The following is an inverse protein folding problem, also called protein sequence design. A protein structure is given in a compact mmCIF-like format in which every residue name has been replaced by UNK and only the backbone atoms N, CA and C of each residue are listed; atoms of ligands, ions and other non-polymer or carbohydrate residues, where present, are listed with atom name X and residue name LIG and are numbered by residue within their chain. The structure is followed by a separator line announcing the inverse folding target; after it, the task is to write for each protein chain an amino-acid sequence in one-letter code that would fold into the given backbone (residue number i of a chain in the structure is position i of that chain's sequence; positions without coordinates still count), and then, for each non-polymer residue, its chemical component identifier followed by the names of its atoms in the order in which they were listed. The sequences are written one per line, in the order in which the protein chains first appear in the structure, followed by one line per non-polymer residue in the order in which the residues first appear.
data_IF_638980511463
#
_entry.id   IF_638980511463
#
_cell.length_a   1.000
_cell.length_b   1.000
_cell.length_c   1.000
_cell.angle_alpha   90.00
_cell.angle_beta   90.00
_cell.angle_gamma   90.00
#
_symmetry.space_group_name_H-M   'P 1'
#
loop_
_entity.id
_entity.type
_entity.pdbx_description
1 polymer ?
#
# COMPACT_ATOMS: atom_id res chain seq x y z
N UNK A 1 5.95 -8.54 36.73
CA UNK A 1 7.08 -9.80 36.23
C UNK A 1 7.87 -9.92 35.36
N UNK A 2 9.15 -10.75 36.61
CA UNK A 2 10.70 -10.42 35.87
C UNK A 2 10.79 -11.24 34.67
N UNK A 3 10.70 -11.19 33.35
CA UNK A 3 11.62 -11.55 32.51
C UNK A 3 12.94 -11.75 32.30
N UNK A 4 13.30 -12.80 32.24
CA UNK A 4 15.04 -12.63 32.42
C UNK A 4 15.42 -13.26 30.86
N UNK A 5 16.45 -12.53 30.60
CA UNK A 5 17.42 -12.84 29.29
C UNK A 5 18.08 -14.09 29.30
N UNK A 6 17.72 -15.20 28.46
CA UNK A 6 18.37 -16.59 28.43
C UNK A 6 20.18 -16.31 28.14
N UNK A 7 20.32 -15.24 27.24
CA UNK A 7 21.48 -15.13 26.86
C UNK A 7 22.51 -14.28 27.57
N UNK A 8 22.48 -13.83 28.73
CA UNK A 8 23.05 -12.62 29.49
C UNK A 8 22.20 -12.81 30.92
N UNK A 9 21.54 -13.12 31.55
CA UNK A 9 20.44 -13.59 32.84
C UNK A 9 20.50 -12.15 33.09
N UNK A 10 20.10 -10.66 32.66
CA UNK A 10 19.88 -9.64 32.99
C UNK A 10 18.37 -9.14 32.75
N UNK A 11 17.51 -8.87 33.95
CA UNK A 11 16.42 -8.24 33.65
C UNK A 11 16.04 -7.79 32.42
N UNK A 12 15.02 -8.32 31.13
CA UNK A 12 14.87 -8.00 30.15
C UNK A 12 13.68 -6.37 30.33
N UNK A 13 13.99 -5.37 29.65
CA UNK A 13 12.70 -4.32 29.65
C UNK A 13 11.09 -4.66 28.69
N UNK A 14 10.01 -4.86 29.09
CA UNK A 14 9.13 -4.60 27.89
C UNK A 14 9.32 -2.83 27.19
N UNK A 15 9.51 -3.13 26.20
CA UNK A 15 9.38 -2.07 24.84
C UNK A 15 7.45 -1.79 24.69
N UNK A 16 6.97 -2.84 24.41
CA UNK A 16 5.52 -3.02 24.45
C UNK A 16 5.18 -4.40 24.92
N UNK A 17 3.59 -4.38 25.01
CA UNK A 17 3.08 -5.16 25.67
C UNK A 17 3.84 -7.48 25.22
N UNK A 18 3.82 -7.15 24.00
CA UNK A 18 4.16 -8.41 23.19
C UNK A 18 6.28 -8.79 22.85
N UNK A 19 7.08 -7.56 23.05
CA UNK A 19 8.25 -7.44 23.11
C UNK A 19 8.84 -7.09 23.74
N UNK A 20 9.86 -8.11 25.17
CA UNK A 20 11.11 -7.47 25.93
C UNK A 20 12.25 -7.54 25.12
N UNK A 21 13.13 -6.50 25.23
CA UNK A 21 13.91 -6.36 24.88
C UNK A 21 15.16 -6.46 25.74
N UNK A 22 16.53 -7.11 25.91
CA UNK A 22 17.46 -7.29 26.98
C UNK A 22 18.26 -5.91 26.70
N UNK A 23 18.23 -5.24 27.40
CA UNK A 23 18.84 -3.82 27.33
C UNK A 23 20.93 -4.03 27.35
N UNK A 24 21.03 -5.17 27.54
CA UNK A 24 22.83 -5.49 27.71
C UNK A 24 23.34 -6.04 26.31
N UNK A 25 22.57 -7.51 26.24
CA UNK A 25 22.83 -7.98 24.93
C UNK A 25 21.63 -7.49 23.77
N UNK A 26 20.61 -6.86 23.48
CA UNK A 26 20.03 -6.26 22.54
C UNK A 26 18.88 -7.46 22.23
N UNK A 27 19.13 -8.88 23.05
CA UNK A 27 17.97 -9.52 22.86
C UNK A 27 16.62 -9.67 23.21
N UNK A 28 15.93 -9.63 21.93
CA UNK A 28 14.10 -9.51 21.61
C UNK A 28 13.52 -10.93 22.10
N UNK A 29 12.73 -10.98 22.75
CA UNK A 29 12.12 -12.01 22.88
C UNK A 29 10.68 -12.04 22.96
N UNK A 30 9.64 -11.99 21.80
CA UNK A 30 8.25 -11.81 21.84
C UNK A 30 7.76 -13.11 22.38
N UNK A 31 6.91 -12.21 23.19
CA UNK A 31 5.55 -13.99 23.65
C UNK A 31 4.56 -13.91 22.32
N UNK A 32 4.59 -15.39 22.34
CA UNK A 32 3.89 -15.88 20.92
C UNK A 32 2.24 -16.09 20.99
N UNK A 33 1.82 -15.64 21.80
CA UNK A 33 0.36 -15.84 22.18
C UNK A 33 -0.55 -14.60 22.88
N UNK A 34 -0.54 -13.66 22.84
CA UNK A 34 -1.37 -12.77 22.84
C UNK A 34 -1.27 -12.05 21.74
N UNK A 35 -2.10 -12.21 20.62
CA UNK A 35 -3.03 -12.18 19.44
C UNK A 35 -4.49 -11.23 20.08
N UNK A 36 -3.83 -9.47 20.22
CA UNK A 36 -5.12 -8.96 21.05
C UNK A 36 -6.22 -8.93 20.15
N UNK A 37 -7.69 -9.29 20.01
CA UNK A 37 -8.78 -9.14 19.22
C UNK A 37 -8.76 -7.54 18.37
N UNK A 38 -9.30 -7.36 17.39
CA UNK A 38 -8.92 -6.29 16.95
C UNK A 38 -10.40 -5.44 17.09
N UNK A 39 -10.23 -4.43 18.10
CA UNK A 39 -11.36 -3.88 18.84
C UNK A 39 -11.77 -2.35 17.47
N UNK A 40 -12.78 -1.52 17.85
CA UNK A 40 -13.52 -1.31 17.47
C UNK A 40 -12.65 0.54 17.65
N UNK A 41 -11.67 0.27 18.43
CA UNK A 41 -11.03 1.78 18.91
C UNK A 41 -9.89 1.87 17.92
N UNK A 42 -9.23 0.36 18.02
CA UNK A 42 -8.32 0.64 16.79
C UNK A 42 -8.70 1.01 15.20
N UNK A 43 -9.87 0.43 14.55
CA UNK A 43 -10.78 0.59 13.54
C UNK A 43 -10.71 2.23 13.78
N UNK A 44 -11.20 2.90 14.54
CA UNK A 44 -11.02 4.41 14.05
C UNK A 44 -9.82 4.77 14.58
N UNK A 45 -9.13 4.50 15.06
CA UNK A 45 -7.04 4.69 14.90
C UNK A 45 -6.99 4.77 13.67
N UNK A 46 -6.79 3.86 12.90
CA UNK A 46 -6.68 2.98 11.66
C UNK A 46 -7.18 4.41 10.67
N UNK A 47 -8.34 4.40 10.62
CA UNK A 47 -9.05 5.39 9.72
C UNK A 47 -8.51 6.62 9.83
N UNK A 48 -8.15 7.40 11.30
CA UNK A 48 -7.46 8.31 11.31
C UNK A 48 -5.97 8.76 10.26
N UNK A 49 -5.52 7.27 10.37
CA UNK A 49 -4.17 7.45 9.49
C UNK A 49 -4.30 6.28 8.15
N UNK A 50 -5.46 6.48 7.62
CA UNK A 50 -6.20 6.33 6.09
C UNK A 50 -5.38 4.95 6.17
N UNK A 51 -5.96 4.47 6.55
CA UNK A 51 -5.74 2.88 6.57
C UNK A 51 -7.11 2.10 6.77
N UNK A 52 -7.77 1.72 6.00
CA UNK A 52 -9.43 0.84 5.84
C UNK A 52 -8.78 -0.51 7.07
N UNK A 53 -10.31 -0.86 7.25
CA UNK A 53 -10.46 -2.00 8.42
C UNK A 53 -10.19 -3.51 7.50
N UNK A 54 -9.97 -3.36 6.24
CA UNK A 54 -9.53 -4.60 5.55
C UNK A 54 -8.55 -4.57 5.41
N UNK A 55 -7.73 -3.44 5.36
CA UNK A 55 -5.98 -3.47 5.64
C UNK A 55 -5.64 -3.78 6.87
N UNK A 56 -6.19 -3.33 7.80
CA UNK A 56 -5.65 -3.43 9.23
C UNK A 56 -6.36 -5.12 9.06
N UNK A 57 -7.26 -5.44 9.63
CA UNK A 57 -7.00 -7.25 9.36
C UNK A 57 -6.63 -7.88 8.67
N UNK A 58 -6.20 -7.84 7.20
CA UNK A 58 -5.25 -8.38 6.90
C UNK A 58 -3.34 -8.41 7.22
N UNK A 59 -3.10 -7.12 7.59
CA UNK A 59 -2.25 -6.77 8.44
C UNK A 59 -2.00 -7.93 9.92
N UNK A 60 -2.97 -7.72 10.64
CA UNK A 60 -3.14 -8.23 11.90
C UNK A 60 -3.09 -10.34 11.73
N UNK A 61 -4.08 -10.56 11.16
CA UNK A 61 -4.31 -11.78 10.84
C UNK A 61 -3.92 -12.73 9.86
N UNK A 62 -3.67 -11.89 8.58
CA UNK A 62 -2.81 -12.89 7.51
C UNK A 62 -1.42 -12.30 7.81
N UNK A 63 -0.87 -11.06 8.04
CA UNK A 63 1.00 -10.80 8.29
C UNK A 63 1.36 -10.80 9.20
N UNK A 64 0.31 -11.19 10.37
CA UNK A 64 0.80 -11.13 11.72
C UNK A 64 1.40 -9.82 12.82
N UNK A 65 1.09 -8.86 12.20
CA UNK A 65 1.69 -8.10 12.73
C UNK A 65 0.69 -7.44 13.96
N UNK A 66 1.41 -6.69 14.83
CA UNK A 66 1.04 -6.22 16.16
C UNK A 66 -0.14 -4.94 15.24
N UNK A 67 -0.65 -5.14 16.53
CA UNK A 67 -2.17 -3.84 15.89
C UNK A 67 -1.38 -2.46 15.94
N UNK A 68 -0.42 -2.46 17.23
CA UNK A 68 -0.12 -1.09 17.18
C UNK A 68 0.86 -1.01 15.50
N UNK A 69 1.54 -1.29 15.26
CA UNK A 69 1.92 -0.98 13.60
C UNK A 69 1.64 -1.30 12.93
N UNK A 70 0.38 -2.19 12.79
CA UNK A 70 -0.71 -2.54 11.83
C UNK A 70 -1.41 -1.02 11.64
N UNK A 71 -1.63 -0.30 12.42
CA UNK A 71 -2.13 1.02 12.82
C UNK A 71 -1.67 2.44 12.43
N UNK A 72 -0.41 2.35 12.58
CA UNK A 72 0.31 3.40 12.08
C UNK A 72 1.01 3.17 10.70
N UNK A 73 1.70 2.08 10.23
CA UNK A 73 2.45 1.85 9.35
C UNK A 73 1.35 2.54 7.67
N UNK A 74 1.80 3.37 7.09
CA UNK A 74 0.71 3.59 5.76
C UNK A 74 0.98 2.88 4.99
N UNK A 75 -0.47 2.55 4.38
CA UNK A 75 -0.63 1.82 2.88
C UNK A 75 0.31 1.94 2.27
N UNK A 76 1.21 1.55 1.69
CA UNK A 76 2.00 1.67 0.06
C UNK A 76 1.30 1.38 -1.43
N UNK A 77 1.53 2.93 -1.42
CA UNK A 77 0.39 3.13 -3.07
C UNK A 77 1.25 2.83 -3.85
N UNK A 78 1.10 1.70 -4.77
CA UNK A 78 1.40 1.25 -5.77
C UNK A 78 0.96 2.20 -7.39
N UNK A 79 1.55 3.32 -7.26
CA UNK A 79 1.04 3.73 -8.75
C UNK A 79 2.05 3.41 -9.52
N UNK A 80 1.35 2.46 -10.53
CA UNK A 80 1.79 2.15 -11.85
C UNK A 80 2.39 3.00 -12.96
N UNK A 81 1.60 4.23 -12.80
CA UNK A 81 1.36 5.08 -13.81
C UNK A 81 2.58 6.50 -13.16
N UNK A 82 2.38 6.67 -12.01
CA UNK A 82 2.77 8.15 -11.32
C UNK A 82 1.94 9.13 -11.52
N UNK A 83 2.38 10.25 -12.21
CA UNK A 83 1.90 11.64 -12.77
C UNK A 83 1.84 11.57 -14.38
N UNK A 84 2.38 10.79 -14.80
CA UNK A 84 2.49 10.47 -16.02
C UNK A 84 1.08 10.49 -17.30
N UNK A 85 -0.18 10.15 -16.69
CA UNK A 85 -1.51 10.09 -17.03
C UNK A 85 -1.73 12.24 -16.98
N UNK A 86 -1.25 12.52 -15.98
CA UNK A 86 -1.74 13.87 -15.97
C UNK A 86 -0.62 14.94 -16.58
N UNK A 87 0.40 14.62 -16.73
CA UNK A 87 1.62 15.03 -18.19
C UNK A 87 1.04 15.16 -19.23
N UNK A 88 0.37 13.56 -19.76
CA UNK A 88 -0.42 13.51 -20.90
C UNK A 88 -1.35 14.53 -21.24
N UNK A 89 -2.31 14.89 -20.00
CA UNK A 89 -3.45 15.50 -20.18
C UNK A 89 -2.83 16.94 -20.53
N UNK A 90 -1.94 17.50 -20.04
CA UNK A 90 -0.95 18.47 -19.95
C UNK A 90 -0.79 18.85 -21.53
N UNK A 91 -0.10 17.82 -22.16
CA UNK A 91 0.51 17.83 -23.36
C UNK A 91 -0.25 17.91 -24.89
N UNK A 92 -1.89 17.59 -24.57
CA UNK A 92 -2.89 17.41 -25.06
C UNK A 92 -3.22 15.67 -26.06
N UNK A 93 -2.85 15.29 -24.85
CA UNK A 93 -2.97 13.43 -25.16
C UNK A 93 -4.31 13.10 -23.83
N UNK A 94 -5.19 12.29 -24.62
CA UNK A 94 -5.89 11.95 -24.16
C UNK A 94 -5.59 10.90 -23.30
N UNK A 95 -5.96 10.36 -21.20
CA UNK A 95 -5.67 9.68 -20.99
C UNK A 95 -5.43 7.91 -21.71
N UNK A 96 -6.59 7.80 -22.16
CA UNK A 96 -7.01 6.39 -23.10
C UNK A 96 -5.96 6.33 -23.81
N UNK A 97 -5.25 7.28 -24.66
CA UNK A 97 -4.41 7.29 -25.22
C UNK A 97 -2.77 7.06 -24.77
N UNK A 98 -2.49 7.48 -23.62
CA UNK A 98 -1.40 6.96 -22.59
C UNK A 98 -1.40 5.60 -22.70
N UNK A 99 -2.68 5.31 -21.83
CA UNK A 99 -2.70 4.03 -21.11
C UNK A 99 -2.57 2.91 -22.90
N UNK A 100 -3.36 3.27 -23.29
CA UNK A 100 -2.86 2.65 -25.20
C UNK A 100 -1.21 2.10 -25.29
N UNK A 101 -0.73 2.96 -25.55
CA UNK A 101 0.48 3.48 -25.74
C UNK A 101 1.56 2.57 -24.44
N UNK A 102 1.02 2.75 -23.16
CA UNK A 102 2.01 1.98 -22.37
C UNK A 102 1.83 1.10 -22.74
N UNK A 103 0.49 0.00 -22.37
CA UNK A 103 0.41 -0.95 -23.10
C UNK A 103 1.13 -1.70 -24.73
N UNK A 104 0.87 -0.81 -24.95
CA UNK A 104 1.97 -1.03 -26.59
C UNK A 104 3.66 -1.49 -26.31
N UNK A 105 3.81 -1.21 -25.15
CA UNK A 105 5.21 -1.47 -24.82
C UNK A 105 5.86 -0.14 -24.59
N UNK A 106 5.24 1.13 -24.85
CA UNK A 106 6.39 2.57 -24.43
C UNK A 106 6.29 3.18 -23.45
N UNK A 107 7.41 3.42 -23.35
CA UNK A 107 7.64 4.01 -21.72
C UNK A 107 6.94 4.97 -21.41
N UNK A 108 7.06 5.58 -20.28
CA UNK A 108 6.03 6.47 -19.80
C UNK A 108 6.32 8.28 -20.32
N UNK A 109 7.30 8.62 -20.40
CA UNK A 109 7.77 9.47 -20.83
C UNK A 109 7.54 9.65 -22.62
N UNK A 110 7.47 9.20 -23.32
CA UNK A 110 6.95 8.84 -24.66
C UNK A 110 5.83 9.14 -24.99
N UNK A 111 4.83 8.06 -24.15
CA UNK A 111 3.67 7.97 -24.11
C UNK A 111 2.81 9.48 -23.45
N UNK A 112 3.88 9.90 -22.85
CA UNK A 112 2.65 11.36 -22.46
C UNK A 112 3.13 12.63 -22.87
N UNK A 113 4.00 12.71 -24.18
CA UNK A 113 4.83 13.71 -24.60
C UNK A 113 4.67 13.54 -26.09
N UNK A 114 4.85 12.34 -26.89
CA UNK A 114 4.40 11.93 -28.37
C UNK A 114 3.18 12.65 -28.75
N UNK A 115 3.08 13.58 -29.74
CA UNK A 115 1.60 14.05 -30.16
C UNK A 115 0.82 12.77 -30.52
N UNK A 116 -0.03 13.07 -30.94
CA UNK A 116 -1.28 12.19 -31.38
C UNK A 116 -1.17 12.55 -33.32
N UNK A 117 -0.97 12.17 -33.74
CA UNK A 117 -1.38 12.36 -35.38
C UNK A 117 -2.60 11.55 -35.87
N UNK A 118 -3.76 13.14 -35.09
CA UNK A 118 -5.09 13.31 -35.63
C UNK A 118 -5.52 13.24 -37.20
N UNK A 119 -4.47 12.98 -38.01
CA UNK A 119 -4.41 12.52 -39.44
C UNK A 119 -5.07 10.83 -39.34
N UNK A 120 -4.64 10.11 -38.90
CA UNK A 120 -4.45 8.75 -38.54
C UNK A 120 -5.88 8.05 -38.25
N UNK A 121 -6.57 8.78 -37.49
CA UNK A 121 -7.97 8.86 -36.41
C UNK A 121 -8.89 8.69 -36.90
N UNK A 122 -9.14 9.14 -38.16
CA UNK A 122 -10.40 9.05 -38.77
C UNK A 122 -10.50 7.70 -39.94
N UNK A 123 -10.87 7.00 -38.55
CA UNK A 123 -11.50 5.44 -39.28
C UNK A 123 -12.57 4.70 -38.69
N UNK A 124 -13.79 4.56 -38.96
CA UNK A 124 -14.69 4.00 -38.27
C UNK A 124 -15.27 4.56 -37.00
N UNK A 125 -16.68 5.41 -36.95
CA UNK A 125 -17.58 5.33 -35.73
C UNK A 125 -18.29 4.26 -36.52
N UNK A 126 -17.93 2.78 -36.08
CA UNK A 126 -19.18 2.07 -36.09
C UNK A 126 -20.36 2.05 -35.17
N UNK A 127 -21.43 3.28 -36.33
CA UNK A 127 -23.08 3.57 -35.47
C UNK A 127 -23.47 1.88 -35.02
N UNK A 128 -23.50 1.64 -33.74
CA UNK A 128 -24.08 0.32 -33.03
C UNK A 128 -25.88 1.22 -33.40
N UNK A 129 -26.56 0.64 -34.02
CA UNK A 129 -27.55 0.59 -35.12
C UNK A 129 -28.49 0.06 -33.80
N UNK A 130 -29.19 1.15 -33.33
CA UNK A 130 -30.56 0.46 -32.57
C UNK A 130 -31.38 0.34 -33.66
N UNK A 131 -32.13 -1.08 -33.18
CA UNK A 131 -32.92 -2.05 -33.50
C UNK A 131 -33.94 -1.61 -32.70
N UNK A 132 -35.53 -1.39 -32.95
CA UNK A 132 -36.72 -1.27 -32.01
C UNK A 132 -37.21 -2.09 -32.71
#
# INVERSE_FOLDING_TARGET
MIITCYKCTSDMKEIRTDLFRCPFCGFEARQLSMTREITQEDVKAAAKNDISKGHLIERVRRYNWPIEEAVTDPVRKHEKHGKWPEIAGQNDIPKATYYARVKSGWGHERAATEKVDRKKASRTRRKSGVTT
#
